data_IF_277802414217
#
_entry.id   IF_277802414217
#
_cell.length_a   1.000
_cell.length_b   1.000
_cell.length_c   1.000
_cell.angle_alpha   90.00
_cell.angle_beta   90.00
_cell.angle_gamma   90.00
#
_symmetry.space_group_name_H-M   'P 1'
#
loop_
_entity.id
_entity.type
_entity.pdbx_description
1 polymer ?
#
# COMPACT_ATOMS: atom_id res chain seq x y z
N UNK A 1 -46.50 -31.36 -5.77
CA UNK A 1 -46.71 -30.66 -4.66
C UNK A 1 -45.68 -29.52 -4.25
N UNK A 2 -46.04 -28.36 -3.53
CA UNK A 2 -45.35 -27.40 -3.11
C UNK A 2 -44.86 -28.13 -1.12
N UNK A 3 -43.90 -27.74 -1.22
CA UNK A 3 -43.35 -27.95 -0.08
C UNK A 3 -43.73 -26.90 1.00
N UNK A 4 -44.40 -27.23 2.21
CA UNK A 4 -44.29 -26.25 2.87
C UNK A 4 -43.72 -26.62 4.64
N UNK A 5 -43.49 -25.81 5.47
CA UNK A 5 -42.46 -25.63 6.80
C UNK A 5 -43.77 -25.68 8.08
N UNK A 6 -43.11 -26.27 8.85
CA UNK A 6 -43.60 -25.51 10.33
C UNK A 6 -43.52 -24.68 11.19
N UNK A 7 -42.46 -23.73 9.97
CA UNK A 7 -41.80 -22.60 10.33
C UNK A 7 -42.21 -21.30 9.66
N UNK A 8 -43.13 -20.13 9.96
CA UNK A 8 -43.52 -19.06 8.93
C UNK A 8 -42.39 -18.50 8.25
N UNK A 9 -41.14 -18.68 8.55
CA UNK A 9 -40.03 -17.53 7.75
C UNK A 9 -39.12 -18.80 7.61
N UNK A 10 -39.52 -19.47 6.26
CA UNK A 10 -38.86 -20.72 5.69
C UNK A 10 -39.56 -21.12 4.31
N UNK A 11 -38.48 -21.23 3.39
CA UNK A 11 -38.68 -21.49 1.82
C UNK A 11 -37.81 -22.68 1.38
N UNK A 12 -38.31 -23.34 0.26
CA UNK A 12 -37.76 -23.88 -0.59
C UNK A 12 -37.37 -23.78 -1.75
N UNK A 13 -36.17 -23.78 -2.31
CA UNK A 13 -35.67 -23.34 -3.54
C UNK A 13 -35.36 -24.76 -4.64
N UNK A 14 -35.86 -24.97 -5.54
CA UNK A 14 -35.95 -25.76 -6.37
C UNK A 14 -35.03 -25.92 -8.02
N UNK A 15 -34.13 -26.66 -8.06
CA UNK A 15 -33.57 -26.77 -9.21
C UNK A 15 -33.13 -27.71 -10.25
N UNK A 16 -34.04 -28.29 -10.80
CA UNK A 16 -33.97 -29.56 -11.36
C UNK A 16 -34.90 -30.48 -10.29
N UNK A 17 -33.68 -31.45 -10.03
CA UNK A 17 -33.88 -32.24 -8.86
C UNK A 17 -33.18 -31.69 -7.01
N UNK A 18 -32.62 -30.74 -7.26
CA UNK A 18 -32.37 -30.55 -5.69
C UNK A 18 -33.21 -29.47 -5.35
N UNK A 19 -32.68 -29.50 -4.05
CA UNK A 19 -34.01 -28.77 -3.52
C UNK A 19 -33.07 -27.82 -2.37
N UNK A 20 -33.14 -26.53 -2.05
CA UNK A 20 -32.74 -26.00 -1.03
C UNK A 20 -33.73 -25.08 -0.13
N UNK A 21 -33.34 -25.85 1.03
CA UNK A 21 -34.32 -25.77 2.07
C UNK A 21 -33.48 -24.22 2.61
N UNK A 22 -34.25 -23.39 3.32
CA UNK A 22 -34.19 -22.44 3.69
C UNK A 22 -34.89 -21.73 5.55
N UNK A 23 -34.29 -21.25 5.97
CA UNK A 23 -35.47 -21.00 7.15
C UNK A 23 -34.41 -19.39 8.44
N UNK A 24 -35.36 -18.64 8.62
CA UNK A 24 -34.23 -17.46 9.88
C UNK A 24 -35.28 -17.73 11.28
N UNK A 25 -34.88 -17.85 12.25
CA UNK A 25 -35.32 -17.85 13.40
C UNK A 25 -34.66 -16.83 14.04
N UNK A 26 -35.61 -15.88 14.46
CA UNK A 26 -35.37 -14.45 15.37
C UNK A 26 -35.79 -14.83 16.96
N UNK A 27 -35.67 -16.19 17.45
CA UNK A 27 -35.47 -16.75 19.02
C UNK A 27 -34.58 -16.38 19.42
N UNK A 28 -34.15 -16.22 20.87
CA UNK A 28 -32.66 -15.96 21.31
C UNK A 28 -32.54 -17.48 21.69
N UNK A 29 -32.85 -18.61 20.87
CA UNK A 29 -32.46 -20.37 21.24
C UNK A 29 -32.36 -20.77 20.03
N UNK A 30 -31.87 -22.01 19.78
CA UNK A 30 -31.87 -22.37 18.67
C UNK A 30 -33.31 -23.27 18.18
N UNK A 31 -33.35 -23.48 16.69
CA UNK A 31 -34.70 -24.28 16.75
C UNK A 31 -34.29 -25.31 15.65
N UNK A 32 -35.43 -25.94 15.65
CA UNK A 32 -35.69 -27.21 14.31
C UNK A 32 -36.78 -27.11 13.75
N UNK A 33 -36.39 -26.36 12.10
CA UNK A 33 -37.52 -26.55 11.29
C UNK A 33 -37.61 -27.70 10.39
N UNK A 34 -39.06 -27.88 10.65
CA UNK A 34 -39.72 -29.50 9.78
C UNK A 34 -40.00 -28.76 8.56
N UNK A 35 -40.11 -29.55 7.33
CA UNK A 35 -40.61 -29.39 5.83
C UNK A 35 -41.49 -30.43 5.67
N UNK A 36 -42.66 -30.62 5.09
CA UNK A 36 -43.40 -31.30 4.80
C UNK A 36 -42.79 -32.24 4.04
N UNK A 37 -41.87 -32.43 3.75
CA UNK A 37 -41.06 -33.89 2.78
C UNK A 37 -40.05 -34.34 4.06
N UNK A 38 -40.34 -34.18 5.25
CA UNK A 38 -39.99 -34.68 6.14
C UNK A 38 -38.38 -34.22 6.59
N UNK A 39 -37.83 -33.14 5.69
CA UNK A 39 -36.13 -32.65 5.68
C UNK A 39 -36.59 -31.74 7.13
N UNK A 40 -35.23 -31.78 7.81
CA UNK A 40 -34.96 -31.18 9.11
C UNK A 40 -34.12 -30.10 8.85
N UNK A 41 -34.08 -28.91 9.45
CA UNK A 41 -32.94 -27.92 9.52
C UNK A 41 -33.05 -27.13 10.59
N UNK A 42 -31.80 -27.57 11.25
CA UNK A 42 -31.52 -27.05 12.56
C UNK A 42 -30.91 -25.15 12.05
N UNK A 43 -31.74 -24.07 12.69
CA UNK A 43 -31.38 -22.54 12.50
C UNK A 43 -31.16 -22.38 13.72
N UNK A 44 -29.85 -21.80 14.12
CA UNK A 44 -29.20 -21.20 15.44
C UNK A 44 -29.73 -20.31 15.93
N UNK A 45 -29.90 -19.48 17.30
CA UNK A 45 -30.79 -18.19 17.26
C UNK A 45 -30.09 -16.81 16.77
N UNK A 46 -31.59 -16.18 16.52
CA UNK A 46 -31.41 -15.04 15.81
C UNK A 46 -30.48 -15.03 14.22
N UNK A 47 -30.39 -16.01 14.01
CA UNK A 47 -30.00 -16.31 12.37
C UNK A 47 -30.41 -16.82 11.42
N UNK A 48 -30.29 -17.20 10.16
CA UNK A 48 -30.48 -18.06 8.69
C UNK A 48 -29.46 -18.93 8.75
N UNK A 49 -30.47 -20.35 8.43
CA UNK A 49 -29.94 -21.76 7.78
C UNK A 49 -30.60 -21.98 6.80
N UNK A 50 -29.55 -22.41 6.12
CA UNK A 50 -29.82 -23.12 4.90
C UNK A 50 -29.63 -24.70 4.43
N UNK A 51 -29.73 -25.67 3.91
CA UNK A 51 -29.62 -27.01 4.10
C UNK A 51 -28.41 -27.37 3.14
N UNK A 52 -27.71 -26.23 2.60
CA UNK A 52 -26.51 -26.07 1.96
C UNK A 52 -25.28 -25.40 2.69
N UNK A 53 -25.64 -25.08 4.33
CA UNK A 53 -24.60 -24.73 5.00
C UNK A 53 -23.34 -25.85 5.74
N UNK A 54 -22.78 -25.54 5.05
CA UNK A 54 -21.51 -26.34 5.04
C UNK A 54 -20.72 -25.74 6.22
N UNK A 55 -20.08 -26.42 7.12
CA UNK A 55 -19.03 -26.03 8.26
C UNK A 55 -17.74 -25.48 7.64
N UNK A 56 -17.75 -24.41 7.07
CA UNK A 56 -16.17 -24.33 6.42
C UNK A 56 -16.26 -22.26 6.54
N UNK A 57 -15.51 -21.46 7.21
CA UNK A 57 -15.33 -20.30 7.62
C UNK A 57 -13.49 -19.74 6.84
N UNK A 58 -13.41 -18.94 6.54
CA UNK A 58 -12.10 -18.35 6.09
C UNK A 58 -12.11 -16.91 5.87
N UNK A 59 -10.91 -16.53 6.69
CA UNK A 59 -10.46 -15.07 6.24
C UNK A 59 -9.30 -14.95 5.13
N UNK A 60 -9.81 -13.83 3.63
CA UNK A 60 -9.07 -13.66 2.92
C UNK A 60 -8.06 -12.70 3.44
N UNK A 61 -7.22 -12.39 3.56
CA UNK A 61 -6.20 -11.42 3.58
C UNK A 61 -4.76 -10.91 2.35
N UNK A 62 -4.50 -10.01 2.35
CA UNK A 62 -2.98 -9.18 1.79
C UNK A 62 -2.12 -8.78 2.48
N UNK A 63 -1.16 -8.48 2.59
CA UNK A 63 -0.05 -7.72 3.33
C UNK A 63 -0.03 -6.39 2.14
N UNK A 64 -0.73 -5.73 1.39
CA UNK A 64 -1.26 -5.04 0.62
C UNK A 64 -2.80 -4.13 0.52
N UNK A 65 -2.88 -2.93 0.38
CA UNK A 65 -4.18 -2.67 -0.29
C UNK A 65 -3.38 -2.11 -1.49
N UNK A 66 -2.89 -1.56 -1.46
CA UNK A 66 -2.54 -0.97 -3.15
C UNK A 66 -1.26 -1.81 -3.68
N UNK A 67 -0.93 -1.10 -5.18
CA UNK A 67 -0.10 -2.17 -5.89
C UNK A 67 0.00 -1.51 -7.04
N UNK A 68 1.07 -1.23 -7.53
CA UNK A 68 1.63 -0.87 -9.19
C UNK A 68 0.04 -2.15 -10.26
N UNK A 69 0.14 -1.05 -11.44
CA UNK A 69 -0.15 -1.85 -12.72
C UNK A 69 0.99 -3.07 -12.54
N UNK A 70 0.09 -4.31 -13.36
CA UNK A 70 1.13 -4.91 -13.42
C UNK A 70 1.84 -6.06 -12.15
N UNK A 71 1.49 -5.50 -11.03
CA UNK A 71 2.13 -5.91 -9.97
C UNK A 71 1.36 -7.07 -9.39
N UNK A 72 2.50 -7.68 -8.57
CA UNK A 72 1.89 -9.39 -7.47
C UNK A 72 0.92 -8.66 -6.63
N UNK A 73 0.42 -9.12 -6.36
CA UNK A 73 -0.91 -9.30 -5.05
C UNK A 73 -0.51 -10.34 -4.88
N UNK A 74 0.37 -10.96 -3.27
CA UNK A 74 -0.22 -12.18 -2.62
C UNK A 74 -1.24 -12.20 -1.54
N UNK A 75 -1.94 -13.43 -2.21
CA UNK A 75 -3.66 -13.50 -1.25
C UNK A 75 -3.25 -14.80 -0.26
N UNK A 76 -3.61 -14.72 1.09
CA UNK A 76 -3.79 -15.95 1.68
C UNK A 76 -5.02 -15.86 2.53
N UNK A 77 -5.46 -17.39 2.42
CA UNK A 77 -6.34 -17.58 3.14
C UNK A 77 -6.22 -18.38 4.32
N UNK A 78 -6.49 -18.11 5.25
CA UNK A 78 -6.81 -18.35 6.51
C UNK A 78 -8.43 -19.19 6.92
N UNK A 79 -7.73 -20.24 7.24
CA UNK A 79 -9.09 -21.02 7.67
C UNK A 79 -9.95 -20.87 8.98
N UNK A 80 -11.02 -20.73 9.48
CA UNK A 80 -11.30 -20.47 10.64
C UNK A 80 -12.41 -21.71 11.23
N UNK A 81 -12.53 -22.32 10.66
CA UNK A 81 -13.55 -23.10 10.60
C UNK A 81 -13.48 -24.37 9.50
N UNK A 82 -13.92 -25.41 9.78
CA UNK A 82 -13.66 -26.98 9.18
C UNK A 82 -12.72 -27.14 8.57
N UNK A 83 -13.08 -28.27 7.66
CA UNK A 83 -11.38 -28.74 6.51
C UNK A 83 -12.11 -28.27 4.98
N UNK A 84 -11.62 -27.28 4.38
CA UNK A 84 -11.80 -27.07 2.97
C UNK A 84 -11.06 -28.98 2.21
N UNK A 85 -11.87 -28.71 1.03
CA UNK A 85 -11.87 -29.71 -0.08
C UNK A 85 -10.66 -29.03 -1.53
N UNK A 86 -11.35 -27.77 -1.54
CA UNK A 86 -10.76 -26.50 -2.78
C UNK A 86 -10.93 -25.33 -2.09
N UNK A 87 -9.78 -24.50 -2.59
CA UNK A 87 -9.80 -23.29 -2.35
C UNK A 87 -10.01 -22.59 -4.50
N UNK A 88 -11.05 -21.61 -4.53
CA UNK A 88 -10.84 -21.21 -5.91
C UNK A 88 -10.68 -19.73 -5.24
N UNK A 89 -9.85 -18.78 -5.66
CA UNK A 89 -9.67 -17.38 -5.75
C UNK A 89 -10.51 -16.88 -6.70
N UNK A 90 -10.88 -15.50 -6.66
CA UNK A 90 -11.83 -14.57 -7.59
C UNK A 90 -11.20 -13.31 -7.63
N UNK A 91 -10.94 -12.49 -8.98
CA UNK A 91 -11.10 -11.05 -9.31
C UNK A 91 -12.19 -10.59 -9.49
N UNK A 92 -12.76 -9.59 -9.31
CA UNK A 92 -14.07 -8.85 -9.69
C UNK A 92 -14.78 -10.46 -10.26
N UNK A 93 -15.18 -11.31 -9.76
CA UNK A 93 -16.05 -12.63 -10.30
C UNK A 93 -15.43 -13.37 -11.27
N UNK A 94 -14.35 -13.10 -11.69
CA UNK A 94 -13.44 -13.80 -12.00
C UNK A 94 -12.77 -15.02 -11.36
N UNK A 95 -12.50 -16.54 -11.84
CA UNK A 95 -11.68 -17.02 -11.27
C UNK A 95 -10.25 -17.10 -11.69
N UNK A 96 -9.23 -16.69 -10.95
CA UNK A 96 -8.00 -16.83 -11.14
C UNK A 96 -6.88 -17.52 -10.55
N UNK A 97 -7.61 -18.34 -10.24
CA UNK A 97 -6.19 -19.53 -9.49
C UNK A 97 -7.15 -20.21 -8.48
N UNK A 98 -6.63 -21.37 -8.29
CA UNK A 98 -6.91 -22.64 -7.62
C UNK A 98 -5.97 -23.03 -6.08
N UNK A 99 -6.11 -23.62 -5.28
CA UNK A 99 -5.51 -24.42 -4.34
C UNK A 99 -6.20 -25.64 -3.54
N UNK A 100 -5.92 -26.89 -3.51
CA UNK A 100 -6.32 -28.08 -2.96
C UNK A 100 -5.51 -28.55 -1.86
N UNK A 101 -4.57 -28.04 -0.79
CA UNK A 101 -3.69 -28.21 -0.07
C UNK A 101 -3.31 -26.58 1.21
N UNK A 102 -3.94 -27.14 2.02
CA UNK A 102 -2.68 -25.80 2.98
C UNK A 102 -1.68 -25.70 3.04
N UNK A 103 -0.44 -24.71 3.07
CA UNK A 103 -1.75 -23.41 3.36
C UNK A 103 -2.30 -22.62 1.81
N UNK A 104 -3.10 -22.47 2.16
CA UNK A 104 -3.97 -21.56 0.61
C UNK A 104 -3.68 -20.29 0.37
N UNK A 105 -2.45 -20.38 -0.11
CA UNK A 105 -1.94 -18.85 -1.05
C UNK A 105 -2.37 -19.16 -2.80
N UNK A 106 -2.52 -17.89 -3.03
CA UNK A 106 -2.59 -17.10 -4.38
C UNK A 106 -1.57 -16.25 -4.56
N UNK A 107 -0.60 -15.75 -6.07
CA UNK A 107 -0.47 -14.43 -6.06
C UNK A 107 -1.27 -14.01 -7.08
N UNK A 108 -2.58 -13.13 -7.27
CA UNK A 108 -2.47 -12.28 -8.22
C UNK A 108 -1.49 -11.71 -9.36
N UNK A 109 -1.62 -11.58 -10.30
CA UNK A 109 -0.89 -10.82 -11.17
C UNK A 109 -1.49 -10.04 -12.03
N UNK A 110 -0.80 -9.12 -12.91
CA UNK A 110 -1.15 -7.87 -14.40
C UNK A 110 -2.68 -7.48 -13.70
N UNK A 111 -2.36 -6.71 -12.33
CA UNK A 111 -3.52 -6.38 -12.18
C UNK A 111 -3.90 -4.66 -12.79
N UNK A 112 -4.88 -4.60 -13.51
CA UNK A 112 -4.77 -3.09 -14.49
C UNK A 112 -4.88 -2.32 -13.33
N UNK A 113 -5.46 -0.57 -13.52
CA UNK A 113 -5.57 0.15 -12.85
C UNK A 113 -7.02 0.26 -12.55
N UNK A 114 -7.19 0.84 -11.21
CA UNK A 114 -8.35 0.72 -10.88
C UNK A 114 -8.75 0.17 -9.20
N UNK A 115 -9.84 -0.26 -9.20
CA UNK A 115 -10.72 -0.85 -7.73
C UNK A 115 -10.77 -2.47 -8.47
N UNK A 116 -10.01 -3.14 -7.30
CA UNK A 116 -10.26 -4.96 -7.45
C UNK A 116 -11.20 -5.17 -6.27
N UNK A 117 -11.71 -6.49 -6.65
CA UNK A 117 -12.55 -6.86 -5.92
C UNK A 117 -11.64 -8.59 -5.65
N UNK A 118 -11.22 -9.18 -4.55
CA UNK A 118 -10.44 -10.27 -4.50
C UNK A 118 -11.33 -11.13 -3.23
N UNK A 119 -11.84 -12.24 -3.23
CA UNK A 119 -12.72 -13.11 -2.53
C UNK A 119 -12.54 -14.26 -2.56
N UNK A 120 -12.42 -15.79 -2.27
CA UNK A 120 -12.24 -17.02 -2.20
C UNK A 120 -13.81 -17.81 -2.06
N UNK A 121 -13.84 -18.84 -2.75
CA UNK A 121 -14.96 -19.57 -2.79
C UNK A 121 -14.04 -20.90 -2.25
N UNK A 122 -14.65 -21.18 -0.70
CA UNK A 122 -13.80 -22.50 -0.06
C UNK A 122 -14.77 -24.00 0.11
N UNK A 123 -14.71 -24.44 -0.63
CA UNK A 123 -15.09 -25.85 -0.96
C UNK A 123 -15.44 -27.28 0.30
N UNK A 124 -16.30 -27.27 0.47
CA UNK A 124 -16.53 -28.93 1.33
C UNK A 124 -17.44 -29.57 0.49
N UNK A 125 -15.98 -30.40 -0.36
CA UNK A 125 -17.19 -31.47 -1.79
C UNK A 125 -17.04 -30.63 -2.48
N UNK A 126 -18.78 -30.66 -3.01
CA UNK A 126 -19.03 -29.71 -4.61
C UNK A 126 -19.87 -28.80 -3.79
N UNK A 127 -20.41 -28.28 -2.43
CA UNK A 127 -20.52 -27.21 -1.61
C UNK A 127 -19.52 -25.75 -1.65
N UNK A 128 -20.34 -24.78 -1.63
CA UNK A 128 -18.93 -23.69 -0.97
C UNK A 128 -18.88 -22.82 -0.26
N UNK A 129 -18.77 -22.04 0.79
CA UNK A 129 -18.91 -20.42 1.10
C UNK A 129 -18.27 -19.69 0.61
N UNK A 130 -18.33 -18.64 0.59
CA UNK A 130 -17.42 -17.13 0.23
C UNK A 130 -16.88 -16.78 1.49
N UNK A 131 -15.47 -16.13 0.99
CA UNK A 131 -14.67 -15.57 2.26
C UNK A 131 -15.75 -13.86 2.20
N UNK A 132 -14.49 -13.43 3.29
CA UNK A 132 -14.84 -11.88 2.97
C UNK A 132 -14.47 -11.71 1.59
N UNK A 133 -14.88 -10.09 1.72
CA UNK A 133 -14.17 -9.60 0.12
C UNK A 133 -12.95 -8.19 0.83
N UNK A 134 -12.06 -8.88 0.10
CA UNK A 134 -10.65 -7.78 -0.10
C UNK A 134 -10.65 -6.79 -1.06
N UNK A 135 -10.76 -5.73 -0.96
CA UNK A 135 -10.98 -4.23 -1.86
C UNK A 135 -8.95 -4.18 -1.83
N UNK A 136 -9.09 -3.92 -3.06
CA UNK A 136 -7.18 -3.93 -3.67
C UNK A 136 -7.26 -2.66 -4.70
N UNK A 137 -6.47 -1.56 -4.72
CA UNK A 137 -6.58 -0.13 -5.45
C UNK A 137 -5.39 -0.91 -6.45
N UNK A 138 -5.32 -0.65 -7.75
CA UNK A 138 -4.13 -0.42 -8.73
C UNK A 138 -3.73 0.82 -9.18
N UNK A 139 -2.95 1.33 -9.62
CA UNK A 139 -2.64 2.23 -10.25
C UNK A 139 -0.85 3.03 -10.04
N UNK A 140 -0.42 4.15 -11.08
CA UNK A 140 0.33 4.76 -11.02
C UNK A 140 0.97 5.58 -10.08
N UNK A 141 1.62 5.34 -9.32
CA UNK A 141 2.37 7.08 -8.44
C UNK A 141 2.98 8.38 -9.83
N UNK A 142 2.12 9.67 -8.89
CA UNK A 142 2.59 10.21 -10.39
C UNK A 142 2.77 11.69 -9.31
N UNK A 143 3.30 12.86 -9.52
CA UNK A 143 3.70 13.32 -8.84
C UNK A 143 2.55 14.51 -8.65
N UNK A 144 2.53 14.94 -7.32
CA UNK A 144 1.72 15.94 -6.67
C UNK A 144 0.71 17.20 -7.42
N UNK A 145 1.21 17.77 -8.08
CA UNK A 145 0.83 18.31 -9.15
C UNK A 145 0.66 18.19 -10.91
N UNK A 146 0.81 16.63 -11.25
CA UNK A 146 0.84 16.28 -12.03
C UNK A 146 2.08 16.27 -13.00
N UNK A 147 2.81 17.04 -12.33
CA UNK A 147 4.27 17.43 -13.30
C UNK A 147 5.89 17.56 -11.94
N UNK A 148 6.54 16.80 -12.71
CA UNK A 148 7.81 16.51 -11.41
C UNK A 148 8.36 17.70 -11.01
N UNK A 149 8.93 18.26 -9.58
CA UNK A 149 9.63 19.11 -9.30
C UNK A 149 10.68 19.17 -10.01
N UNK A 150 10.57 20.90 -10.69
CA UNK A 150 12.08 21.19 -11.12
C UNK A 150 13.03 20.83 -10.05
N UNK A 151 14.29 20.48 -10.44
CA UNK A 151 15.21 20.76 -9.43
C UNK A 151 16.90 21.14 -10.28
N UNK A 152 17.35 22.19 -9.55
CA UNK A 152 17.51 23.41 -8.47
C UNK A 152 15.83 23.66 -8.47
N UNK A 153 15.97 23.55 -6.90
CA UNK A 153 13.84 24.34 -6.40
C UNK A 153 13.63 23.92 -4.94
N UNK A 154 12.73 24.16 -4.64
CA UNK A 154 11.74 23.77 -3.49
C UNK A 154 11.04 22.86 -3.46
N UNK A 155 10.51 21.94 -2.50
CA UNK A 155 9.99 20.70 -2.31
C UNK A 155 9.19 21.26 -1.39
N UNK A 156 8.16 20.98 -0.93
CA UNK A 156 7.13 21.45 0.36
C UNK A 156 7.12 19.68 0.83
N UNK A 157 7.07 19.62 2.27
CA UNK A 157 6.81 18.01 2.74
C UNK A 157 5.64 17.81 2.15
N UNK A 158 4.44 18.79 2.86
CA UNK A 158 3.22 18.20 2.66
C UNK A 158 2.81 17.91 1.03
N UNK A 159 3.63 17.94 -0.16
CA UNK A 159 3.11 18.09 -1.55
C UNK A 159 3.95 16.97 -2.01
N UNK A 160 3.86 15.73 -0.83
CA UNK A 160 4.47 14.38 -1.84
C UNK A 160 3.49 13.45 -2.37
N UNK A 161 4.08 12.85 -3.30
CA UNK A 161 3.25 12.19 -5.06
C UNK A 161 2.00 11.63 -4.14
N UNK A 162 0.98 11.49 -5.17
CA UNK A 162 -0.26 10.73 -5.13
C UNK A 162 -0.09 9.93 -5.60
N UNK A 163 -1.44 8.76 -5.82
CA UNK A 163 -1.44 7.38 -6.52
C UNK A 163 -2.67 7.32 -6.28
N UNK A 164 -2.84 7.44 -7.76
CA UNK A 164 -4.32 7.20 -8.75
C UNK A 164 -4.76 6.42 -8.43
N UNK A 165 -4.46 4.84 -8.00
CA UNK A 165 -5.86 4.26 -7.63
C UNK A 165 -6.14 4.12 -6.15
N UNK A 166 -5.50 4.93 -5.13
CA UNK A 166 -6.09 5.00 -3.80
C UNK A 166 -5.48 6.06 -3.17
N UNK A 167 -5.07 5.80 -2.17
CA UNK A 167 -4.42 6.57 -1.19
C UNK A 167 -3.25 7.34 -1.19
N UNK A 168 -2.14 5.48 -1.14
CA UNK A 168 -1.13 6.32 -1.84
C UNK A 168 -0.06 5.06 -0.58
N UNK A 169 -0.49 4.72 0.38
CA UNK A 169 -0.07 4.14 1.75
C UNK A 169 0.75 2.68 1.38
N UNK A 170 1.90 2.88 1.75
CA UNK A 170 2.93 1.97 0.95
C UNK A 170 3.24 2.11 -0.58
N UNK A 171 3.33 3.17 -1.22
CA UNK A 171 3.42 3.41 -2.29
C UNK A 171 4.07 4.86 -2.44
N UNK A 172 2.99 5.55 -1.95
CA UNK A 172 4.04 6.97 -2.58
C UNK A 172 4.34 7.90 -0.83
N UNK A 173 3.51 7.05 -0.50
CA UNK A 173 4.23 7.51 1.16
C UNK A 173 3.81 6.09 2.10
N UNK A 174 4.42 6.22 3.12
CA UNK A 174 3.91 5.21 4.58
C UNK A 174 3.55 6.12 5.52
N UNK A 175 3.03 6.11 6.37
CA UNK A 175 2.06 6.28 7.79
C UNK A 175 1.74 5.05 8.73
N UNK A 176 2.29 4.66 9.84
CA UNK A 176 2.17 4.18 10.50
C UNK A 176 1.05 3.91 11.69
N UNK A 177 0.62 4.62 12.03
CA UNK A 177 -0.64 5.34 12.32
C UNK A 177 -1.98 5.36 11.73
N UNK A 178 -2.48 5.84 10.48
CA UNK A 178 -3.28 5.86 9.50
C UNK A 178 -4.49 6.54 9.91
N UNK A 179 -4.03 7.75 10.86
CA UNK A 179 -4.86 9.43 11.02
C UNK A 179 -3.76 9.94 10.79
N UNK A 180 -4.51 10.79 10.41
CA UNK A 180 -3.85 12.73 9.44
C UNK A 180 -4.53 13.73 11.07
N UNK A 181 -3.65 13.90 11.77
CA UNK A 181 -4.15 15.11 12.83
C UNK A 181 -3.62 16.28 11.99
N UNK A 182 -3.81 16.34 10.87
CA UNK A 182 -3.19 17.95 10.20
C UNK A 182 -4.52 18.42 9.27
N UNK A 183 -4.22 19.30 8.65
CA UNK A 183 -5.80 19.86 8.00
C UNK A 183 -5.37 19.93 6.76
N UNK A 184 -4.61 18.82 5.91
CA UNK A 184 -3.85 19.32 4.86
C UNK A 184 -3.97 17.73 4.13
N UNK A 185 -4.58 17.85 2.93
CA UNK A 185 -4.29 16.19 2.24
C UNK A 185 -5.23 15.12 3.31
N UNK A 186 -6.72 15.33 4.20
CA UNK A 186 -6.87 14.84 5.00
C UNK A 186 -7.60 13.63 4.78
N UNK A 187 -7.71 13.28 3.35
CA UNK A 187 -8.16 11.96 3.17
C UNK A 187 -6.83 10.60 2.65
N UNK A 188 -5.38 11.04 3.20
CA UNK A 188 -4.96 10.61 3.53
C UNK A 188 -4.43 10.50 4.93
N UNK A 189 -2.99 9.28 5.04
CA UNK A 189 -3.10 9.18 6.69
C UNK A 189 -1.92 9.88 7.02
N UNK A 190 -0.68 10.60 5.77
CA UNK A 190 0.03 11.73 6.79
C UNK A 190 -0.47 12.84 7.53
N UNK A 191 0.18 13.07 8.16
CA UNK A 191 0.00 14.24 9.40
C UNK A 191 0.40 15.68 8.45
N UNK A 192 -0.28 16.01 7.04
CA UNK A 192 -0.07 17.35 6.76
C UNK A 192 -0.41 18.26 7.37
N UNK A 193 0.01 19.37 7.26
CA UNK A 193 -0.92 20.53 7.30
C UNK A 193 -0.48 21.81 6.82
N UNK A 194 -1.42 23.00 7.09
CA UNK A 194 -1.18 23.97 6.48
C UNK A 194 -0.35 25.20 7.34
N UNK A 195 1.02 25.39 6.98
CA UNK A 195 1.77 26.28 8.28
C UNK A 195 1.79 27.35 7.50
N UNK A 196 0.94 28.94 8.04
CA UNK A 196 1.17 30.17 7.85
C UNK A 196 2.92 30.68 7.02
N UNK A 197 4.04 30.18 7.38
CA UNK A 197 5.11 30.70 7.20
C UNK A 197 5.96 29.62 6.34
N UNK A 198 5.75 28.06 6.52
CA UNK A 198 6.46 27.56 5.62
C UNK A 198 5.74 26.60 4.84
N UNK A 199 4.29 26.82 4.46
CA UNK A 199 3.20 25.82 3.87
C UNK A 199 2.91 24.92 3.88
N UNK A 200 3.07 24.26 2.71
CA UNK A 200 2.86 22.48 3.28
C UNK A 200 3.80 21.67 4.15
N UNK A 201 3.27 21.40 5.04
CA UNK A 201 4.60 20.64 6.12
C UNK A 201 4.26 19.62 6.52
N UNK A 202 4.70 18.46 7.06
CA UNK A 202 4.13 17.42 7.75
C UNK A 202 4.98 17.04 9.77
N UNK A 203 4.08 16.63 10.19
CA UNK A 203 4.52 16.83 11.67
C UNK A 203 4.13 15.22 12.23
N UNK A 204 4.08 14.89 13.60
CA UNK A 204 3.66 13.68 14.22
C UNK A 204 4.85 12.97 13.55
N UNK A 205 5.39 13.11 12.90
CA UNK A 205 6.40 12.41 12.47
C UNK A 205 7.23 11.02 13.05
N UNK A 206 6.80 9.87 12.80
CA UNK A 206 7.16 8.44 13.36
C UNK A 206 8.64 7.84 13.08
N UNK A 207 9.47 6.73 13.55
CA UNK A 207 10.33 6.09 12.61
C UNK A 207 9.46 5.21 11.94
N UNK A 208 10.07 4.81 10.68
CA UNK A 208 10.02 4.24 9.59
C UNK A 208 8.98 4.47 8.76
N UNK A 209 8.39 5.83 8.91
CA UNK A 209 7.48 6.51 8.08
C UNK A 209 8.55 7.16 6.73
N UNK A 210 7.79 7.24 5.72
CA UNK A 210 9.00 8.23 4.86
C UNK A 210 7.95 8.63 3.79
N UNK A 211 7.89 9.60 2.99
CA UNK A 211 7.36 9.86 1.90
C UNK A 211 8.49 10.28 0.46
N UNK A 212 7.66 10.02 -1.07
CA UNK A 212 8.43 9.91 -1.91
C UNK A 212 7.84 11.26 -2.99
N UNK A 213 8.61 12.16 -3.45
CA UNK A 213 8.54 13.05 -4.27
C UNK A 213 9.23 12.58 -5.58
N UNK A 214 8.48 12.79 -6.96
CA UNK A 214 8.70 12.55 -8.37
C UNK A 214 9.67 14.17 -8.66
N UNK A 215 10.89 13.94 -9.01
CA UNK A 215 11.66 15.41 -9.17
C UNK A 215 11.98 15.33 -10.55
N UNK A 216 12.59 16.57 -11.36
CA UNK A 216 13.21 16.59 -13.10
C UNK A 216 14.68 17.33 -12.22
N UNK A 217 15.49 16.68 -12.33
CA UNK A 217 16.39 17.33 -12.45
C UNK A 217 17.29 17.76 -13.58
N UNK A 218 17.27 19.25 -13.24
CA UNK A 218 17.79 19.63 -14.94
C UNK A 218 19.23 19.96 -14.91
N UNK A 219 19.98 20.08 -14.21
CA UNK A 219 21.57 20.00 -14.16
C UNK A 219 22.20 18.94 -13.50
N UNK A 220 22.90 17.99 -13.73
CA UNK A 220 23.71 16.85 -12.91
C UNK A 220 24.55 17.43 -11.92
N UNK A 221 24.76 17.07 -10.91
CA UNK A 221 26.06 17.99 -10.08
C UNK A 221 25.60 17.17 -8.71
N UNK A 222 26.82 18.47 -7.75
CA UNK A 222 26.50 17.92 -6.47
C UNK A 222 25.74 19.37 -6.09
N UNK A 223 24.52 18.74 -5.15
CA UNK A 223 23.92 20.03 -4.66
C UNK A 223 23.83 20.34 -2.94
N UNK A 224 23.80 21.47 -2.75
CA UNK A 224 23.43 21.48 -1.41
C UNK A 224 21.92 21.74 -0.90
N UNK A 225 21.42 20.94 -0.28
CA UNK A 225 20.11 20.60 0.41
C UNK A 225 19.76 21.47 1.77
N UNK A 226 18.83 22.34 1.78
CA UNK A 226 18.78 22.83 3.01
C UNK A 226 17.24 22.46 3.68
N UNK A 227 17.11 22.27 4.56
CA UNK A 227 15.79 22.03 5.13
C UNK A 227 15.24 23.13 5.79
N UNK A 228 14.27 23.37 6.38
CA UNK A 228 12.88 23.96 7.02
C UNK A 228 12.73 22.88 7.84
N UNK A 229 12.70 23.09 9.34
CA UNK A 229 12.48 22.15 10.29
C UNK A 229 11.87 22.60 11.78
N UNK A 230 10.79 22.19 12.40
CA UNK A 230 10.57 22.73 13.75
C UNK A 230 10.95 21.35 15.03
N UNK A 231 11.37 21.76 16.20
CA UNK A 231 11.66 20.74 16.60
C UNK A 231 11.16 21.32 18.39
N UNK A 232 9.98 20.73 19.30
CA UNK A 232 10.15 21.52 20.38
C UNK A 232 10.51 20.17 21.28
N UNK A 233 10.88 19.36 21.17
CA UNK A 233 11.59 18.16 21.99
C UNK A 233 12.90 19.01 22.43
N UNK A 234 13.51 18.94 23.60
CA UNK A 234 14.50 19.41 24.22
C UNK A 234 15.69 18.64 24.08
N UNK A 235 15.71 16.84 23.33
CA UNK A 235 16.42 16.42 22.90
C UNK A 235 16.52 16.21 21.51
N UNK A 236 15.76 17.12 20.72
CA UNK A 236 15.77 17.80 19.22
C UNK A 236 15.10 16.33 18.77
N UNK A 237 15.12 15.84 17.23
CA UNK A 237 14.44 15.01 16.24
C UNK A 237 15.57 14.63 15.30
N UNK A 238 14.86 13.86 14.83
CA UNK A 238 15.23 12.64 13.44
C UNK A 238 16.13 11.49 13.89
N UNK A 239 16.97 10.70 13.41
CA UNK A 239 16.96 11.17 11.96
C UNK A 239 16.53 11.26 11.05
N UNK A 240 16.27 11.44 9.78
CA UNK A 240 16.43 11.06 8.26
C UNK A 240 16.87 11.22 7.08
N UNK A 241 16.35 10.53 6.48
CA UNK A 241 17.43 10.30 4.58
C UNK A 241 16.63 10.52 3.76
N UNK A 242 17.68 11.03 2.98
CA UNK A 242 17.25 11.26 1.68
C UNK A 242 17.74 10.00 0.75
N UNK A 243 16.59 9.34 0.22
CA UNK A 243 17.29 7.92 -0.39
C UNK A 243 16.87 8.32 -1.96
N UNK A 244 17.67 7.72 -2.73
CA UNK A 244 17.43 7.54 -3.89
C UNK A 244 17.14 6.00 -4.59
N UNK A 245 16.42 5.57 -5.32
CA UNK A 245 16.39 3.77 -5.30
C UNK A 245 16.59 3.28 -3.98
N UNK A 246 17.56 2.29 -3.68
CA UNK A 246 18.44 1.89 -2.91
C UNK A 246 19.34 2.51 -1.99
N UNK A 247 20.03 3.29 -2.63
CA UNK A 247 20.81 4.59 -1.99
C UNK A 247 20.73 5.69 -1.17
N UNK A 248 20.78 5.62 0.04
CA UNK A 248 21.04 6.46 0.82
C UNK A 248 21.92 7.69 0.13
N UNK A 249 21.42 8.99 -0.18
CA UNK A 249 22.30 9.42 -0.81
C UNK A 249 22.81 10.37 0.56
N UNK A 250 21.83 10.93 1.28
CA UNK A 250 22.75 11.86 3.01
C UNK A 250 22.12 11.44 3.85
N UNK A 251 21.84 11.70 5.06
CA UNK A 251 21.38 12.24 6.42
C UNK A 251 21.65 12.80 7.37
N UNK A 252 20.48 13.57 7.50
CA UNK A 252 20.27 14.40 8.71
C UNK A 252 19.97 13.86 10.13
N UNK A 253 20.86 14.02 10.46
CA UNK A 253 21.01 13.32 12.17
C UNK A 253 21.04 14.60 12.68
N UNK A 254 20.08 14.01 14.27
CA UNK A 254 20.53 15.09 15.20
C UNK A 254 20.03 16.69 14.46
N UNK A 255 18.73 16.69 14.64
CA UNK A 255 17.73 17.90 14.38
C UNK A 255 17.91 18.56 16.00
N UNK A 256 18.49 19.73 15.88
CA UNK A 256 18.23 20.35 17.74
C UNK A 256 17.06 20.93 17.74
N UNK A 257 16.70 21.06 19.30
CA UNK A 257 15.52 21.87 19.54
C UNK A 257 15.27 23.35 19.26
N UNK A 258 14.21 23.59 18.79
CA UNK A 258 14.48 25.04 18.18
C UNK A 258 13.36 26.02 18.76
N UNK A 259 12.94 25.67 20.14
CA UNK A 259 12.41 26.22 21.04
C UNK A 259 10.72 26.02 20.66
N UNK A 260 9.87 25.19 19.95
CA UNK A 260 8.76 24.90 19.85
C UNK A 260 8.31 23.85 18.50
N UNK A 261 7.47 23.78 18.86
CA UNK A 261 7.00 23.37 16.97
C UNK A 261 6.53 23.77 16.10
N UNK A 262 6.75 25.22 16.08
CA UNK A 262 6.32 26.12 14.91
C UNK A 262 7.53 27.32 15.11
N UNK A 263 8.71 26.97 15.65
CA UNK A 263 10.05 27.61 15.53
C UNK A 263 10.87 26.84 14.73
N UNK A 264 11.22 27.78 13.61
CA UNK A 264 11.73 27.38 12.55
C UNK A 264 13.11 27.40 12.42
N UNK A 265 14.04 26.55 12.03
CA UNK A 265 15.47 26.26 12.03
C UNK A 265 15.77 26.01 10.57
N UNK A 266 17.06 26.16 10.00
CA UNK A 266 17.28 25.84 9.10
C UNK A 266 18.74 24.33 8.89
N UNK A 267 18.50 23.41 8.43
CA UNK A 267 19.93 22.87 8.54
C UNK A 267 20.42 21.99 7.02
N UNK A 268 21.38 22.22 6.73
CA UNK A 268 22.16 21.80 5.53
C UNK A 268 22.98 20.26 5.18
N UNK A 269 22.90 19.88 4.21
CA UNK A 269 23.48 19.14 4.12
C UNK A 269 24.39 19.45 2.52
N UNK A 270 25.63 19.59 2.72
CA UNK A 270 26.67 19.63 1.23
C UNK A 270 26.89 18.40 0.47
N UNK A 271 27.17 18.74 -0.70
CA UNK A 271 27.50 17.27 -2.29
C UNK A 271 26.52 16.32 -1.98
N UNK A 272 25.77 16.86 -1.99
CA UNK A 272 24.28 15.79 -2.37
C UNK A 272 23.85 15.50 -3.77
N UNK A 273 24.61 14.22 -4.54
CA UNK A 273 24.83 13.80 -5.75
C UNK A 273 23.54 13.42 -6.28
N UNK A 274 22.94 14.07 -7.89
CA UNK A 274 22.03 14.20 -8.18
C UNK A 274 22.13 13.97 -9.67
N UNK A 275 21.93 12.68 -10.82
CA UNK A 275 21.77 12.93 -12.15
C UNK A 275 20.98 13.95 -12.83
N UNK A 276 21.07 13.79 -13.72
CA UNK A 276 19.63 14.60 -14.55
C UNK A 276 18.42 13.93 -15.06
N UNK A 277 17.41 14.41 -15.50
CA UNK A 277 16.60 13.74 -15.59
C UNK A 277 15.45 13.32 -14.57
N UNK A 278 14.52 12.89 -15.10
CA UNK A 278 13.26 12.48 -13.91
C UNK A 278 13.40 11.17 -13.29
N UNK A 279 13.35 11.11 -11.85
CA UNK A 279 13.35 10.26 -10.66
C UNK A 279 12.28 10.52 -9.49
N UNK A 280 12.59 9.53 -8.89
CA UNK A 280 11.77 9.85 -7.80
C UNK A 280 12.47 9.55 -6.11
N UNK A 281 12.39 10.62 -5.35
CA UNK A 281 13.70 10.96 -4.27
C UNK A 281 12.48 10.38 -2.72
N UNK A 282 13.17 9.58 -2.21
CA UNK A 282 12.09 9.30 -0.59
C UNK A 282 13.07 10.07 0.81
N UNK A 283 12.05 10.46 1.45
CA UNK A 283 12.73 10.91 2.48
C UNK A 283 12.07 9.94 3.56
N UNK A 284 12.88 9.06 4.16
CA UNK A 284 12.63 7.97 5.13
C UNK A 284 12.87 8.49 6.46
N UNK A 285 12.11 8.55 7.41
CA UNK A 285 12.44 8.90 8.96
C UNK A 285 12.73 7.51 9.93
N UNK A 286 14.31 8.16 9.65
CA UNK A 286 14.82 6.81 11.45
C UNK A 286 14.32 7.20 12.67
N UNK A 287 14.28 8.38 12.69
CA UNK A 287 13.05 9.22 14.42
C UNK A 287 12.22 9.97 13.98
N UNK A 288 11.43 10.13 15.24
CA UNK A 288 10.45 11.41 15.26
C UNK A 288 10.70 12.72 16.02
N UNK A 289 9.66 13.44 16.88
CA UNK A 289 10.33 14.78 17.16
C UNK A 289 10.37 15.88 16.83
N UNK A 290 10.17 15.93 15.22
CA UNK A 290 9.91 17.07 14.25
C UNK A 290 8.79 17.38 13.07
N UNK A 291 8.90 18.86 13.01
CA UNK A 291 8.10 18.71 12.01
C UNK A 291 9.17 19.52 10.80
N UNK A 292 8.49 18.96 9.56
CA UNK A 292 9.13 18.95 8.80
C UNK A 292 8.44 19.86 7.30
N UNK A 293 9.07 21.33 7.30
CA UNK A 293 8.54 21.93 6.25
C UNK A 293 8.63 22.08 4.53
N UNK A 294 10.26 22.79 4.27
CA UNK A 294 10.37 22.41 2.99
C UNK A 294 12.05 21.87 2.91
N UNK A 295 12.45 21.38 1.66
CA UNK A 295 13.31 21.17 1.34
C UNK A 295 14.00 21.97 -0.23
N UNK A 296 15.16 22.67 -0.07
CA UNK A 296 15.48 23.37 -0.80
C UNK A 296 17.00 23.13 -1.90
N UNK A 297 16.75 22.65 -3.23
CA UNK A 297 17.79 21.93 -3.67
C UNK A 297 18.75 23.32 -4.45
N UNK A 298 19.96 23.10 -4.00
CA UNK A 298 20.62 24.67 -4.57
C UNK A 298 21.84 24.02 -5.68
N UNK A 299 22.18 23.66 -6.52
CA UNK A 299 23.37 23.22 -7.53
C UNK A 299 24.66 24.11 -6.75
N UNK A 300 26.04 23.31 -6.37
CA UNK A 300 26.53 23.53 -5.80
C UNK A 300 27.48 24.03 -6.99
N UNK A 301 27.75 22.67 -7.85
CA UNK A 301 28.96 22.72 -8.43
C UNK A 301 28.19 21.23 -9.73
N UNK A 302 28.76 21.14 -10.92
CA UNK A 302 28.47 20.15 -11.98
C UNK A 302 28.98 19.14 -11.38
N UNK A 303 29.01 17.66 -12.03
CA UNK A 303 30.01 16.59 -11.99
C UNK A 303 31.23 17.33 -12.86
N UNK A 304 32.42 17.43 -12.42
CA UNK A 304 33.68 17.05 -13.48
C UNK A 304 33.56 16.08 -14.55
N UNK A 305 32.93 17.13 -15.74
CA UNK A 305 32.51 16.24 -16.78
C UNK A 305 34.54 15.64 -16.99
N UNK A 306 34.80 14.75 -17.00
CA UNK A 306 35.80 14.18 -17.45
C UNK A 306 34.96 12.72 -18.25
N UNK A 307 34.40 13.21 -19.84
CA UNK A 307 34.48 12.01 -20.39
C UNK A 307 36.14 11.38 -20.96
N UNK A 308 36.19 10.55 -20.76
CA UNK A 308 37.19 10.09 -21.25
C UNK A 308 36.93 9.75 -22.99
N UNK A 309 37.45 11.10 -23.45
CA UNK A 309 37.77 11.14 -25.14
C UNK A 309 38.35 9.59 -25.39
N UNK A 310 37.60 8.84 -25.56
CA UNK A 310 38.71 7.42 -26.31
C UNK A 310 38.88 7.60 -27.50
N UNK A 311 40.73 8.91 -27.45
CA UNK A 311 41.40 8.76 -28.32
C UNK A 311 41.69 7.28 -28.65
N UNK A 312 41.19 6.59 -29.73
CA UNK A 312 41.48 5.32 -30.30
C UNK A 312 42.30 5.78 -31.48
N UNK A 313 43.24 5.67 -31.28
CA UNK A 313 44.84 5.86 -32.39
C UNK A 313 44.10 4.95 -33.17
N UNK A 314 44.37 5.11 -34.78
CA UNK A 314 44.03 4.25 -35.60
C UNK A 314 44.38 2.98 -35.95
N UNK A 315 44.65 2.23 -34.65
CA UNK A 315 44.79 0.53 -34.51
C UNK A 315 44.25 -0.21 -33.20
N UNK A 316 43.16 0.42 -32.72
CA UNK A 316 43.39 -0.30 -31.24
C UNK A 316 41.95 -0.94 -31.34
N UNK A 317 41.89 -1.92 -31.25
CA UNK A 317 40.76 -2.41 -31.30
C UNK A 317 40.16 -3.20 -29.75
N UNK A 318 39.20 -2.47 -29.45
CA UNK A 318 38.64 -2.44 -28.18
C UNK A 318 37.70 -3.41 -27.89
N UNK A 319 38.48 -4.16 -27.11
CA UNK A 319 37.02 -5.33 -26.42
C UNK A 319 36.65 -4.49 -25.36
N UNK A 320 35.25 -4.41 -25.67
CA UNK A 320 34.25 -3.59 -24.74
C UNK A 320 34.06 -5.14 -23.31
N UNK A 321 34.98 -5.17 -22.69
CA UNK A 321 34.45 -6.09 -21.60
C UNK A 321 33.76 -5.24 -20.78
N UNK A 322 32.39 -5.89 -21.07
CA UNK A 322 30.90 -5.22 -20.14
C UNK A 322 31.27 -5.71 -18.54
N UNK A 323 31.70 -4.54 -18.01
CA UNK A 323 31.23 -4.70 -16.83
C UNK A 323 29.99 -5.50 -16.35
N UNK A 324 29.56 -6.24 -16.43
CA UNK A 324 28.34 -6.80 -15.22
C UNK A 324 28.68 -6.41 -14.04
N UNK A 325 27.69 -5.39 -13.45
CA UNK A 325 27.39 -5.36 -11.92
C UNK A 325 26.85 -6.93 -11.47
N UNK A 326 27.41 -7.32 -10.42
CA UNK A 326 27.00 -8.42 -10.04
C UNK A 326 26.21 -7.59 -8.71
N UNK A 327 25.41 -7.08 -8.56
CA UNK A 327 24.63 -7.22 -7.35
C UNK A 327 24.41 -8.84 -6.86
N UNK A 328 25.11 -8.88 -5.75
CA UNK A 328 24.87 -9.97 -4.91
C UNK A 328 24.66 -8.85 -3.47
N UNK A 329 23.39 -8.89 -3.22
CA UNK A 329 23.22 -8.41 -1.44
C UNK A 329 21.41 -8.99 -1.84
#
# INVERSE_FOLDING_TARGET
ATITSDHPIAAVFKKGNNKTYTAHNYSNNPITVTFSDSYTLQVPANSMATSRDINVEGLLTSDFNEVYPNGSLPLKLSINAGTPTKVEFLQDGILIGQDTAAPFEFTATNLTSGKHRFYARIYVGNEFKLSNILTIFSGDQIPFSGTPIIIPGTIEAGNYDVFEGGSGDGISYQDNDRNNNGDYRTNEAVDATNDPVEGKIVGWINKGEWLEYTIDVQTPGFYNVSIRYASGNTAGGGPFHLILGTDTLRSFNNLTHTGGWNTWNTRSLNFVPLKSGVQTIRIAFGGGEFNLGRLNFNLTSTFPYSQPIANAGSNQINSITKYKHNTKW
#
